data_IF_354557615783
#
_entry.id   IF_354557615783
#
_cell.length_a   1.000
_cell.length_b   1.000
_cell.length_c   1.000
_cell.angle_alpha   90.00
_cell.angle_beta   90.00
_cell.angle_gamma   90.00
#
_symmetry.space_group_name_H-M   'P 1'
#
loop_
_entity.id
_entity.type
_entity.pdbx_description
1 polymer ?
#
# COMPACT_ATOMS: atom_id res chain seq x y z
N UNK A 1 7.25 19.94 -13.57
CA UNK A 1 7.76 18.59 -12.48
C UNK A 1 7.13 17.38 -12.04
N UNK A 2 7.05 16.12 -11.99
CA UNK A 2 6.15 15.44 -11.49
C UNK A 2 5.77 15.87 -10.63
N UNK A 3 4.21 15.71 -9.79
CA UNK A 3 3.86 15.70 -8.59
C UNK A 3 3.94 14.71 -7.76
N UNK A 4 3.95 14.87 -6.65
CA UNK A 4 4.82 13.65 -5.75
C UNK A 4 3.70 13.14 -5.24
N UNK A 5 3.96 11.76 -5.23
CA UNK A 5 3.22 10.14 -4.86
C UNK A 5 2.65 10.45 -3.43
N UNK A 6 1.46 11.19 -3.21
CA UNK A 6 1.12 11.10 -1.78
C UNK A 6 0.83 9.53 -1.01
N UNK A 7 1.36 9.08 0.18
CA UNK A 7 1.35 7.91 0.03
C UNK A 7 -0.81 7.83 1.23
N UNK A 8 -0.93 6.53 0.58
CA UNK A 8 -2.61 6.20 1.08
C UNK A 8 -2.44 5.71 2.30
N UNK A 9 -3.44 6.22 3.23
CA UNK A 9 -4.02 5.62 4.39
C UNK A 9 -4.32 4.26 4.23
N UNK A 10 -4.03 3.00 4.76
CA UNK A 10 -4.51 1.87 4.84
C UNK A 10 -4.65 1.33 6.20
N UNK A 11 -5.80 0.51 6.74
CA UNK A 11 -6.13 0.27 8.03
C UNK A 11 -6.55 -1.09 8.02
N UNK A 12 -6.00 -2.02 7.19
CA UNK A 12 -6.56 -3.46 6.69
C UNK A 12 -4.71 -4.13 5.98
N UNK A 13 -4.64 -4.99 7.25
CA UNK A 13 -3.58 -6.04 6.12
C UNK A 13 -3.79 -7.51 5.85
N UNK A 14 -4.60 -8.42 5.48
CA UNK A 14 -4.64 -9.45 5.42
C UNK A 14 -3.57 -10.53 6.12
N UNK A 15 -4.50 -11.63 6.23
CA UNK A 15 -2.68 -12.82 7.03
C UNK A 15 -2.42 -13.38 5.91
N UNK A 16 -3.21 -13.85 4.70
CA UNK A 16 -2.67 -14.22 3.36
C UNK A 16 -2.56 -13.39 2.67
N UNK A 17 -1.52 -13.57 1.92
CA UNK A 17 -1.18 -12.47 0.55
C UNK A 17 -0.99 -12.90 -0.86
N UNK A 18 -1.38 -14.11 -0.62
CA UNK A 18 -1.13 -15.01 -2.32
C UNK A 18 -2.35 -16.05 -2.04
N UNK A 19 -2.50 -15.76 -3.71
CA UNK A 19 -3.93 -16.73 -4.10
C UNK A 19 -3.55 -17.20 -4.90
N UNK A 20 -4.04 -18.47 -5.35
CA UNK A 20 -3.77 -18.99 -6.61
C UNK A 20 -4.75 -19.83 -7.40
N UNK A 21 -5.04 -20.23 -8.89
CA UNK A 21 -5.90 -20.67 -9.64
C UNK A 21 -5.51 -22.25 -9.39
N UNK A 22 -6.76 -22.98 -8.95
CA UNK A 22 -6.52 -24.50 -8.72
C UNK A 22 -6.08 -25.44 -9.94
N UNK A 23 -4.92 -26.19 -9.94
CA UNK A 23 -5.00 -27.13 -10.54
C UNK A 23 -3.91 -27.02 -11.83
N UNK A 24 -3.31 -25.83 -11.43
CA UNK A 24 -2.41 -25.18 -12.82
C UNK A 24 -0.70 -25.33 -11.76
N UNK A 25 0.38 -25.95 -12.58
CA UNK A 25 1.78 -26.05 -12.35
C UNK A 25 2.60 -24.81 -11.79
N UNK A 26 2.72 -24.17 -10.89
CA UNK A 26 3.62 -23.08 -10.41
C UNK A 26 4.35 -22.24 -11.49
N UNK A 27 5.38 -23.28 -12.00
CA UNK A 27 6.04 -22.63 -12.95
C UNK A 27 5.39 -22.17 -14.35
N UNK A 28 4.20 -22.23 -14.36
CA UNK A 28 3.04 -21.97 -15.83
C UNK A 28 2.01 -21.02 -15.21
N UNK A 29 2.27 -20.33 -13.95
CA UNK A 29 1.28 -19.72 -13.13
C UNK A 29 1.72 -17.82 -13.71
N UNK A 30 1.16 -16.73 -14.34
CA UNK A 30 1.91 -16.00 -14.08
C UNK A 30 0.62 -14.86 -12.94
N UNK A 31 2.07 -13.93 -12.47
CA UNK A 31 1.32 -13.33 -11.17
C UNK A 31 0.34 -12.14 -11.79
N UNK A 32 -0.37 -11.66 -10.81
CA UNK A 32 -1.07 -10.21 -10.97
C UNK A 32 -0.71 -9.64 -9.42
N UNK A 33 0.02 -8.52 -9.47
CA UNK A 33 0.20 -7.83 -8.29
C UNK A 33 -1.28 -6.98 -7.82
N UNK A 34 -1.65 -6.97 -6.99
CA UNK A 34 -2.55 -6.06 -6.13
C UNK A 34 -1.45 -5.17 -5.11
N UNK A 35 -2.16 -4.52 -5.16
CA UNK A 35 -1.31 -3.31 -4.41
C UNK A 35 -2.29 -2.99 -3.32
N UNK A 36 -1.77 -3.07 -1.89
CA UNK A 36 -1.99 -2.63 -0.65
C UNK A 36 -3.05 -1.99 -0.73
N UNK A 37 -2.83 -0.44 -0.55
CA UNK A 37 -4.14 0.51 -1.18
C UNK A 37 -4.96 0.24 -2.41
N UNK A 38 -4.70 -0.89 -2.87
CA UNK A 38 -6.03 -1.46 -4.02
C UNK A 38 -6.73 -2.34 -3.57
N UNK A 39 -6.50 -3.05 -2.47
CA UNK A 39 -6.92 -3.92 -1.59
C UNK A 39 -8.32 -3.19 -0.52
N UNK A 40 -7.56 -2.20 -0.32
CA UNK A 40 -7.90 -1.42 1.08
C UNK A 40 -9.25 -1.09 0.57
N UNK A 41 -8.85 -0.35 -1.17
CA UNK A 41 -10.27 0.68 -1.32
C UNK A 41 -11.20 -0.56 -1.87
N UNK A 42 -10.85 -1.52 -2.14
CA UNK A 42 -12.52 -2.39 -2.43
C UNK A 42 -12.61 -2.66 -1.42
N UNK A 43 -11.94 -3.13 -0.21
CA UNK A 43 -12.40 -3.48 1.17
C UNK A 43 -13.51 -2.45 1.89
N UNK A 44 -13.00 -0.93 1.74
CA UNK A 44 -14.09 -0.20 2.20
C UNK A 44 -15.30 -0.11 1.52
N UNK A 45 -15.23 -0.10 0.00
CA UNK A 45 -16.09 0.12 -0.69
C UNK A 45 -16.87 -0.72 -0.96
N UNK A 46 -16.15 -2.45 -1.55
CA UNK A 46 -17.04 -3.62 -1.67
C UNK A 46 -17.72 -4.06 -0.27
N UNK A 47 -16.79 -4.01 0.85
CA UNK A 47 -17.27 -4.53 1.62
C UNK A 47 -18.03 -4.39 2.91
N UNK A 48 -17.15 -2.80 3.48
CA UNK A 48 -17.69 -1.64 4.57
C UNK A 48 -19.26 -0.76 3.54
N UNK A 49 -19.21 -1.17 2.65
CA UNK A 49 -20.23 -0.68 1.48
C UNK A 49 -20.02 1.37 1.63
N UNK A 50 -18.98 1.44 2.26
CA UNK A 50 -18.92 2.79 2.13
C UNK A 50 -19.25 4.06 1.20
N UNK A 51 -19.25 5.28 1.25
CA UNK A 51 -19.42 6.15 0.45
C UNK A 51 -18.20 6.43 -0.33
N UNK A 52 -18.37 7.08 -1.71
CA UNK A 52 -16.64 7.21 -2.40
C UNK A 52 -16.01 8.32 -1.90
N UNK A 53 -17.16 9.08 -0.76
CA UNK A 53 -16.22 10.38 -0.17
C UNK A 53 -15.65 9.83 1.25
N UNK A 54 -16.34 9.10 1.93
CA UNK A 54 -15.57 8.23 3.33
C UNK A 54 -14.91 7.61 2.53
N UNK A 55 -14.87 7.11 1.87
CA UNK A 55 -13.70 6.13 1.28
C UNK A 55 -12.38 6.85 1.08
N UNK A 56 -12.56 8.10 0.42
CA UNK A 56 -11.67 8.91 -0.12
C UNK A 56 -10.67 9.64 1.27
N UNK A 57 -11.65 9.83 2.19
CA UNK A 57 -11.40 10.45 3.60
C UNK A 57 -11.32 9.53 4.41
N UNK A 58 -11.22 8.38 4.21
CA UNK A 58 -10.49 7.42 5.36
C UNK A 58 -8.91 7.13 4.58
N UNK A 59 -8.90 7.48 3.52
CA UNK A 59 -7.64 6.93 3.18
C UNK A 59 -6.72 8.17 2.43
N UNK A 60 -7.14 9.08 2.90
CA UNK A 60 -6.49 10.52 2.80
C UNK A 60 -6.38 10.75 1.87
N UNK A 61 -7.26 10.73 0.54
CA UNK A 61 -6.77 10.75 -1.05
C UNK A 61 -8.10 11.87 -1.22
N UNK A 62 -8.00 12.10 -2.57
CA UNK A 62 -9.26 13.31 -3.02
C UNK A 62 -10.15 12.05 -3.61
N UNK A 63 -11.28 11.84 -4.02
CA UNK A 63 -12.18 11.52 -4.57
C UNK A 63 -12.04 10.83 -6.16
N UNK A 64 -11.53 11.23 -6.46
CA UNK A 64 -10.98 10.94 -7.87
C UNK A 64 -10.17 9.98 -8.28
N UNK A 65 -8.90 10.39 -7.37
CA UNK A 65 -7.87 9.41 -6.64
C UNK A 65 -8.04 8.27 -6.24
N UNK A 66 -9.15 8.46 -5.46
CA UNK A 66 -10.15 6.41 -5.27
C UNK A 66 -10.77 5.90 -5.79
N UNK A 67 -11.75 6.87 -6.62
CA UNK A 67 -12.13 6.09 -8.23
C UNK A 67 -11.10 5.50 -9.03
N UNK A 68 -9.97 6.32 -9.13
CA UNK A 68 -8.27 5.82 -10.04
C UNK A 68 -7.94 4.54 -9.40
N UNK A 69 -8.05 4.82 -8.17
CA UNK A 69 -7.78 3.07 -7.17
C UNK A 69 -8.44 2.04 -7.22
N UNK A 70 -9.41 1.84 -7.11
CA UNK A 70 -10.61 1.41 -6.75
C UNK A 70 -11.05 0.53 -8.21
N UNK A 71 -10.81 1.34 -9.32
CA UNK A 71 -10.90 0.77 -10.70
C UNK A 71 -9.68 -0.18 -11.24
N UNK A 72 -8.55 0.26 -10.62
CA UNK A 72 -7.10 -0.31 -10.94
C UNK A 72 -7.37 -1.71 -10.05
N UNK A 73 -7.85 -1.92 -8.84
CA UNK A 73 -8.43 -2.69 -7.95
C UNK A 73 -9.05 -3.95 -8.43
N UNK A 74 -10.14 -3.39 -9.03
CA UNK A 74 -11.24 -4.28 -9.62
C UNK A 74 -10.70 -5.00 -11.09
N UNK A 75 -10.44 -3.98 -11.93
CA UNK A 75 -9.91 -4.45 -13.08
C UNK A 75 -8.71 -5.80 -12.94
N UNK A 76 -7.58 -5.16 -11.97
CA UNK A 76 -6.92 -6.42 -11.53
C UNK A 76 -7.35 -7.60 -11.53
N UNK A 77 -8.23 -7.39 -10.06
CA UNK A 77 -8.65 -8.73 -9.65
C UNK A 77 -9.76 -9.19 -11.30
N UNK A 78 -10.21 -8.48 -11.99
CA UNK A 78 -11.37 -9.11 -12.98
C UNK A 78 -10.33 -9.91 -13.46
N UNK A 79 -8.89 -9.17 -14.71
CA UNK A 79 -8.50 -9.95 -15.35
C UNK A 79 -7.73 -11.49 -14.74
N UNK A 80 -7.19 -11.21 -13.40
CA UNK A 80 -6.90 -12.31 -12.62
C UNK A 80 -7.59 -13.86 -12.45
N UNK A 81 -9.01 -13.38 -12.30
CA UNK A 81 -10.04 -13.84 -12.36
C UNK A 81 -10.48 -14.57 -13.64
N UNK A 82 -10.38 -14.03 -14.35
CA UNK A 82 -10.56 -14.37 -16.00
C UNK A 82 -9.67 -15.32 -16.87
N UNK A 83 -8.35 -14.54 -16.49
CA UNK A 83 -7.10 -15.41 -16.90
C UNK A 83 -6.77 -16.40 -16.41
N UNK A 84 -7.03 -17.04 -14.77
CA UNK A 84 -6.38 -17.90 -14.27
C UNK A 84 -4.96 -17.79 -14.20
N UNK A 85 -4.80 -16.43 -13.58
CA UNK A 85 -3.43 -15.76 -12.75
C UNK A 85 -3.77 -15.76 -11.07
N UNK A 86 -2.32 -16.02 -10.79
CA UNK A 86 -2.17 -15.68 -9.05
C UNK A 86 -2.40 -14.33 -8.86
N UNK A 87 -3.15 -14.10 -7.59
CA UNK A 87 -3.05 -12.66 -7.12
C UNK A 87 -2.01 -12.25 -5.85
N UNK A 88 -1.09 -11.93 -5.83
CA UNK A 88 -0.20 -11.50 -5.04
C UNK A 88 -0.41 -9.95 -4.11
N UNK A 89 -0.77 -9.88 -2.83
CA UNK A 89 -1.15 -8.56 -2.54
C UNK A 89 0.33 -8.44 -1.97
N UNK A 90 0.87 -7.23 -2.59
CA UNK A 90 2.26 -6.74 -2.31
C UNK A 90 2.57 -5.01 -2.84
N UNK A 91 3.55 -4.50 -2.16
CA UNK A 91 3.93 -3.24 -2.97
C UNK A 91 2.43 -2.30 -2.03
N UNK A 92 2.74 -1.15 -3.19
CA UNK A 92 2.13 0.17 -3.03
C UNK A 92 2.66 1.25 -2.57
N UNK A 93 1.87 2.40 -2.49
CA UNK A 93 2.71 3.74 -1.81
C UNK A 93 1.73 3.73 -0.25
N UNK A 94 1.68 3.38 0.58
CA UNK A 94 0.78 3.34 1.74
C UNK A 94 1.09 3.65 2.88
N UNK A 95 0.39 4.25 3.71
CA UNK A 95 0.96 4.60 5.13
C UNK A 95 -0.14 3.85 6.41
N UNK A 96 0.47 3.63 7.70
CA UNK A 96 -0.27 3.56 8.85
C UNK A 96 -0.14 4.41 9.71
N UNK A 97 -1.27 4.30 10.91
CA UNK A 97 -1.13 4.99 11.93
C UNK A 97 -0.19 4.73 13.03
N UNK A 98 0.10 3.35 12.62
CA UNK A 98 1.27 2.81 13.15
C UNK A 98 3.14 3.24 12.71
N UNK A 99 3.13 3.61 11.62
CA UNK A 99 4.42 3.63 10.81
C UNK A 99 5.17 5.29 11.57
N UNK A 100 5.87 5.74 12.19
CA UNK A 100 6.81 6.44 12.46
C UNK A 100 8.30 6.43 12.06
N UNK A 101 8.83 7.29 11.56
CA UNK A 101 10.10 7.64 10.93
C UNK A 101 10.70 8.25 11.99
N UNK A 102 12.23 8.37 11.94
CA UNK A 102 13.12 8.77 12.86
C UNK A 102 13.97 8.99 12.24
N UNK A 103 14.05 10.63 12.41
CA UNK A 103 15.62 10.60 11.26
C UNK A 103 17.02 10.19 11.91
N UNK A 104 18.06 9.64 11.81
CA UNK A 104 19.16 9.39 12.41
C UNK A 104 20.32 10.64 12.87
N UNK A 105 20.29 11.82 11.81
CA UNK A 105 20.92 13.25 12.07
C UNK A 105 20.51 13.66 13.00
N UNK A 106 18.98 14.30 12.64
CA UNK A 106 18.14 15.56 13.94
C UNK A 106 17.47 14.64 14.39
N UNK A 107 16.92 13.58 14.99
CA UNK A 107 16.40 12.76 15.67
C UNK A 107 14.88 12.83 15.31
N UNK A 108 14.46 13.77 14.71
CA UNK A 108 12.95 14.63 14.74
C UNK A 108 12.20 12.81 13.75
N UNK A 109 11.11 13.12 14.72
CA UNK A 109 10.04 11.72 14.38
C UNK A 109 8.70 12.51 13.70
N UNK A 110 8.20 11.56 12.37
CA UNK A 110 7.90 12.15 12.01
C UNK A 110 7.27 10.51 11.22
N UNK A 111 5.18 11.15 10.32
CA UNK A 111 4.49 10.19 9.58
C UNK A 111 5.15 10.43 8.41
N UNK A 112 5.02 9.96 7.58
CA UNK A 112 5.01 9.26 5.98
C UNK A 112 3.91 10.04 5.47
N UNK A 113 3.87 11.33 4.51
CA UNK A 113 2.74 11.64 3.61
C UNK A 113 3.21 11.68 2.61
N UNK A 114 4.57 11.66 1.96
CA UNK A 114 4.95 11.59 0.61
C UNK A 114 5.76 10.32 0.65
N UNK A 115 6.09 10.07 -1.05
CA UNK A 115 7.27 9.02 -1.21
C UNK A 115 8.26 9.68 -0.52
N UNK A 116 8.81 10.94 -0.89
CA UNK A 116 10.04 11.61 -0.16
C UNK A 116 10.31 11.16 0.78
N UNK A 117 9.18 11.84 2.01
CA UNK A 117 9.15 11.80 3.06
C UNK A 117 10.24 10.57 3.75
N UNK A 118 10.29 9.08 2.89
CA UNK A 118 10.86 8.04 3.12
C UNK A 118 12.43 8.17 2.36
N UNK A 119 12.49 8.99 2.04
CA UNK A 119 13.92 8.98 1.03
C UNK A 119 14.45 10.49 1.70
N UNK A 120 14.21 11.67 2.21
CA UNK A 120 14.73 12.66 2.82
C UNK A 120 13.83 13.10 4.28
N UNK A 121 14.93 13.42 5.33
CA UNK A 121 14.21 13.91 6.65
C UNK A 121 13.55 15.55 6.23
N UNK A 122 11.83 15.32 6.74
CA UNK A 122 11.53 16.96 6.50
C UNK A 122 11.90 18.41 7.06
N UNK A 123 13.03 17.45 7.87
CA UNK A 123 13.29 19.01 9.21
C UNK A 123 14.32 19.50 8.94
N UNK A 124 15.57 18.15 8.14
CA UNK A 124 17.04 18.70 7.88
C UNK A 124 17.60 18.31 6.66
N UNK A 125 16.75 17.67 5.65
CA UNK A 125 17.04 16.93 4.57
C UNK A 125 17.68 15.86 4.43
N UNK A 126 18.48 15.07 6.12
CA UNK A 126 18.91 13.79 5.78
C UNK A 126 18.28 12.69 5.25
N UNK A 127 19.12 11.85 4.59
CA UNK A 127 18.75 10.22 3.70
C UNK A 127 18.36 9.52 4.96
N UNK A 128 19.25 9.73 6.18
CA UNK A 128 19.35 8.32 7.74
C UNK A 128 18.22 8.54 8.14
N UNK A 129 17.20 7.90 7.22
CA UNK A 129 15.93 7.77 8.11
C UNK A 129 15.20 6.81 8.40
N UNK A 130 15.33 6.43 9.40
CA UNK A 130 14.53 4.62 9.90
C UNK A 130 13.09 4.58 10.65
N UNK A 131 12.11 3.45 10.33
CA UNK A 131 11.19 2.95 10.72
C UNK A 131 11.54 2.68 12.28
N UNK A 132 10.47 3.67 13.35
CA UNK A 132 11.15 3.74 14.59
C UNK A 132 9.93 2.81 15.47
N UNK A 133 9.14 1.93 14.60
CA UNK A 133 8.40 0.86 15.09
C UNK A 133 8.37 -0.21 14.22
N UNK A 134 9.13 -1.12 14.92
CA UNK A 134 9.14 -3.04 13.94
C UNK A 134 7.89 -3.49 14.42
N UNK A 135 6.53 -3.10 14.18
CA UNK A 135 5.08 -3.85 15.04
C UNK A 135 5.38 -5.11 14.09
N UNK A 136 4.36 -6.46 14.74
CA UNK A 136 4.58 -7.41 14.50
C UNK A 136 4.39 -7.71 12.97
N UNK A 137 3.05 -6.79 12.52
CA UNK A 137 2.81 -7.16 11.09
C UNK A 137 3.71 -6.32 9.84
N UNK A 138 4.60 -5.44 10.48
CA UNK A 138 5.73 -4.15 9.49
C UNK A 138 6.84 -5.43 8.94
N UNK A 139 6.69 -6.80 9.49
CA UNK A 139 7.84 -7.80 9.05
C UNK A 139 7.66 -8.26 7.89
N UNK A 140 6.23 -8.14 7.98
CA UNK A 140 5.48 -8.71 6.16
C UNK A 140 5.15 -7.70 5.33
N UNK A 141 4.66 -7.24 5.79
CA UNK A 141 4.12 -5.88 4.37
C UNK A 141 5.12 -4.22 4.13
N UNK A 142 6.16 -4.23 5.30
CA UNK A 142 7.10 -3.03 5.06
C UNK A 142 8.69 -3.72 4.29
N UNK A 143 8.48 -4.81 4.30
CA UNK A 143 10.15 -5.48 3.66
C UNK A 143 10.91 -4.25 3.46
N UNK A 144 12.06 -4.31 4.66
CA UNK A 144 12.74 -3.84 4.30
C UNK A 144 13.76 -3.63 3.11
N UNK A 145 13.71 -1.91 2.51
CA UNK A 145 14.74 -1.91 1.28
C UNK A 145 16.08 -2.00 1.27
N UNK A 146 16.44 -2.19 2.40
CA UNK A 146 18.05 -2.37 2.89
C UNK A 146 18.24 -3.28 1.64
N UNK A 147 18.38 -3.40 0.71
CA UNK A 147 19.61 -3.96 -0.49
C UNK A 147 20.24 -3.06 -1.20
#
# INVERSE_FOLDING_TARGET
>A
MARPTKFRRVEFFPEDNYFVPWGKPKCQIEEMILKVEELEAMRLKDIEKLNQEECAQKMEVSRQTFQNIIDSARNKVAIALTEGKAIKISGGNYTTKLCKYRCLDCENIYEINYKQDRDTCPACGSEKIVCSRKADFCRRWCKDHNK
#
